data_IF_751236898120
#
_entry.id   IF_751236898120
#
_cell.length_a   1.000
_cell.length_b   1.000
_cell.length_c   1.000
_cell.angle_alpha   90.00
_cell.angle_beta   90.00
_cell.angle_gamma   90.00
#
_symmetry.space_group_name_H-M   'P 1'
#
loop_
_entity.id
_entity.type
_entity.pdbx_description
1 polymer ?
#
# COMPACT_ATOMS: atom_id res chain seq x y z
N UNK A 1 -23.49 -27.71 -50.51
CA UNK A 1 -22.48 -27.97 -49.23
C UNK A 1 -21.16 -28.15 -49.49
N UNK A 2 -20.30 -27.65 -48.70
CA UNK A 2 -18.78 -27.53 -48.75
C UNK A 2 -17.80 -28.42 -47.55
N UNK A 3 -17.54 -29.02 -48.06
CA UNK A 3 -16.62 -30.47 -47.40
C UNK A 3 -15.58 -29.66 -46.60
N UNK A 4 -15.56 -29.39 -44.90
CA UNK A 4 -14.48 -28.82 -44.51
C UNK A 4 -12.87 -29.54 -44.17
N UNK A 5 -12.15 -28.82 -44.47
CA UNK A 5 -10.77 -29.17 -44.83
C UNK A 5 -10.16 -30.01 -44.20
N UNK A 6 -10.52 -29.90 -42.48
CA UNK A 6 -10.05 -30.44 -41.29
C UNK A 6 -10.71 -32.10 -40.90
N UNK A 7 -12.21 -31.92 -41.16
CA UNK A 7 -12.60 -33.51 -40.85
C UNK A 7 -13.65 -34.08 -42.24
N UNK A 8 -12.99 -33.21 -42.96
CA UNK A 8 -13.99 -33.77 -44.43
C UNK A 8 -15.58 -34.01 -44.38
N UNK A 9 -16.40 -33.48 -43.40
CA UNK A 9 -17.73 -33.50 -43.15
C UNK A 9 -18.04 -32.26 -44.11
N UNK A 10 -18.97 -32.73 -44.57
CA UNK A 10 -20.17 -31.82 -45.10
C UNK A 10 -20.91 -30.86 -44.66
N UNK A 11 -20.90 -29.35 -44.78
CA UNK A 11 -21.00 -28.62 -43.79
C UNK A 11 -21.75 -27.10 -44.93
N UNK A 12 -22.42 -26.25 -44.45
CA UNK A 12 -23.47 -25.07 -44.88
C UNK A 12 -22.23 -24.08 -44.86
N UNK A 13 -21.57 -23.57 -43.80
CA UNK A 13 -20.34 -22.94 -44.29
C UNK A 13 -19.09 -23.20 -43.31
N UNK A 14 -18.03 -22.59 -43.93
CA UNK A 14 -16.68 -22.65 -43.27
C UNK A 14 -16.57 -21.07 -42.62
N UNK A 15 -15.57 -20.80 -41.35
CA UNK A 15 -15.10 -19.80 -40.80
C UNK A 15 -13.51 -19.77 -41.11
N UNK A 16 -12.89 -18.83 -40.98
CA UNK A 16 -11.52 -18.64 -40.95
C UNK A 16 -10.85 -18.59 -39.80
N UNK A 17 -9.95 -19.13 -39.77
CA UNK A 17 -9.26 -19.21 -38.53
C UNK A 17 -8.34 -18.02 -38.32
N UNK A 18 -8.74 -17.21 -36.79
CA UNK A 18 -8.06 -16.16 -36.73
C UNK A 18 -6.52 -16.34 -35.83
N UNK A 19 -5.87 -15.16 -36.86
CA UNK A 19 -4.28 -15.80 -37.23
C UNK A 19 -3.71 -15.78 -35.15
N UNK A 20 -4.20 -15.35 -33.93
CA UNK A 20 -3.99 -15.36 -32.90
C UNK A 20 -4.28 -17.13 -32.38
N UNK A 21 -5.39 -17.20 -32.71
CA UNK A 21 -5.55 -18.78 -32.68
C UNK A 21 -4.95 -19.58 -33.20
N UNK A 22 -4.30 -18.99 -34.58
CA UNK A 22 -3.22 -20.21 -35.37
C UNK A 22 -1.97 -19.88 -34.41
N UNK A 23 -1.70 -18.82 -34.07
CA UNK A 23 -0.13 -18.89 -33.32
C UNK A 23 -0.01 -19.53 -31.85
N UNK A 24 -1.13 -19.64 -31.49
CA UNK A 24 -1.40 -20.49 -30.51
C UNK A 24 -1.41 -22.15 -30.87
N UNK A 25 -1.98 -22.42 -31.42
CA UNK A 25 -2.57 -23.97 -31.75
C UNK A 25 -1.03 -24.30 -32.37
N UNK A 26 0.03 -23.22 -33.23
CA UNK A 26 1.21 -23.97 -33.73
C UNK A 26 2.22 -23.87 -32.73
N UNK A 27 2.26 -23.18 -31.41
CA UNK A 27 3.05 -23.21 -30.22
C UNK A 27 2.78 -24.09 -29.18
N UNK A 28 1.26 -24.73 -29.80
CA UNK A 28 0.54 -26.08 -29.03
C UNK A 28 1.24 -27.13 -29.76
N UNK A 29 1.78 -27.38 -30.98
CA UNK A 29 2.58 -28.71 -31.51
C UNK A 29 1.82 -29.01 -33.06
N UNK A 30 0.46 -27.57 -33.01
CA UNK A 30 0.08 -28.43 -34.05
C UNK A 30 0.31 -27.53 -35.92
N UNK A 31 0.63 -28.67 -36.40
CA UNK A 31 1.21 -27.74 -38.19
C UNK A 31 0.37 -27.98 -38.79
N UNK A 32 0.18 -27.15 -40.04
CA UNK A 32 -0.62 -27.34 -41.17
C UNK A 32 -1.81 -27.39 -41.09
N UNK A 33 -1.98 -26.62 -40.31
CA UNK A 33 -3.87 -26.21 -40.08
C UNK A 33 -4.15 -25.20 -41.02
N UNK A 34 -5.11 -25.74 -41.96
CA UNK A 34 -6.18 -25.18 -43.25
C UNK A 34 -6.72 -23.73 -42.78
N UNK A 35 -7.10 -22.80 -43.87
CA UNK A 35 -7.02 -21.65 -43.65
C UNK A 35 -8.47 -20.53 -42.98
N UNK A 36 -9.55 -21.91 -43.88
CA UNK A 36 -10.82 -22.04 -43.10
C UNK A 36 -11.34 -23.45 -42.48
N UNK A 37 -12.03 -24.02 -41.29
CA UNK A 37 -12.54 -24.69 -41.07
C UNK A 37 -14.03 -24.58 -40.48
N UNK A 38 -15.03 -25.61 -40.41
CA UNK A 38 -16.39 -25.84 -39.90
C UNK A 38 -16.57 -25.37 -38.37
N UNK A 39 -17.47 -25.04 -38.24
CA UNK A 39 -17.71 -24.92 -36.68
C UNK A 39 -17.87 -25.73 -35.54
N UNK A 40 -17.65 -26.93 -35.87
CA UNK A 40 -16.93 -27.67 -34.91
C UNK A 40 -15.83 -28.20 -34.84
N UNK A 41 -14.84 -28.12 -35.83
CA UNK A 41 -13.57 -27.61 -35.68
C UNK A 41 -12.72 -26.71 -35.30
N UNK A 42 -13.07 -24.99 -35.12
CA UNK A 42 -12.92 -24.24 -34.94
C UNK A 42 -13.28 -24.37 -32.90
N UNK A 43 -14.41 -24.93 -32.57
CA UNK A 43 -14.67 -25.15 -31.52
C UNK A 43 -13.77 -26.22 -30.84
N UNK A 44 -13.29 -27.25 -31.47
CA UNK A 44 -12.27 -27.99 -30.73
C UNK A 44 -10.56 -27.56 -31.13
N UNK A 45 -10.96 -27.10 -31.44
CA UNK A 45 -9.09 -25.89 -31.89
C UNK A 45 -8.95 -25.36 -30.54
N UNK A 46 -10.21 -24.17 -30.91
CA UNK A 46 -9.89 -23.28 -29.60
C UNK A 46 -9.91 -24.04 -27.79
N UNK A 47 -10.62 -25.17 -27.86
CA UNK A 47 -10.47 -26.10 -27.00
C UNK A 47 -8.87 -26.52 -26.57
N UNK A 48 -8.39 -27.34 -27.77
CA UNK A 48 -7.26 -27.78 -27.49
C UNK A 48 -6.28 -27.16 -27.34
N UNK A 49 -6.23 -25.25 -27.22
CA UNK A 49 -5.30 -24.09 -27.28
C UNK A 49 -5.79 -23.75 -25.83
N UNK A 50 -6.83 -24.10 -25.36
CA UNK A 50 -7.32 -24.00 -23.91
C UNK A 50 -6.91 -25.04 -22.99
N UNK A 51 -6.82 -26.31 -23.48
CA UNK A 51 -6.30 -27.48 -22.46
C UNK A 51 -5.15 -27.40 -22.84
N UNK A 52 -4.42 -26.74 -23.40
CA UNK A 52 -2.40 -26.95 -23.60
C UNK A 52 -1.78 -26.05 -22.09
N UNK A 53 -0.65 -26.39 -22.45
CA UNK A 53 0.21 -25.77 -21.12
C UNK A 53 -0.17 -24.00 -21.35
N UNK A 54 -0.07 -23.83 -21.80
CA UNK A 54 0.15 -22.36 -21.90
C UNK A 54 -1.69 -21.89 -21.83
N UNK A 55 -2.46 -22.45 -22.07
CA UNK A 55 -4.25 -21.68 -21.83
C UNK A 55 -3.84 -21.97 -20.57
N UNK A 56 -3.48 -23.17 -19.78
CA UNK A 56 -3.57 -23.57 -18.49
C UNK A 56 -3.12 -22.66 -17.77
N UNK A 57 -2.07 -22.17 -18.17
CA UNK A 57 -1.45 -20.69 -17.14
C UNK A 57 -1.53 -19.73 -17.26
N UNK A 58 -2.23 -19.72 -18.32
CA UNK A 58 -2.75 -18.13 -18.62
C UNK A 58 -4.13 -18.52 -17.93
N UNK A 59 -4.88 -19.26 -18.09
CA UNK A 59 -6.49 -19.16 -17.26
C UNK A 59 -6.38 -18.98 -15.68
N UNK A 60 -5.02 -19.74 -15.12
CA UNK A 60 -4.87 -19.72 -13.64
C UNK A 60 -4.43 -18.44 -13.08
N UNK A 61 -3.45 -17.77 -14.27
CA UNK A 61 -3.23 -16.17 -13.84
C UNK A 61 -4.17 -15.27 -13.88
N UNK A 62 -4.76 -15.45 -15.08
CA UNK A 62 -6.39 -14.96 -14.86
C UNK A 62 -7.38 -15.08 -13.65
N UNK A 63 -7.72 -16.39 -13.16
CA UNK A 63 -8.18 -16.50 -12.33
C UNK A 63 -7.55 -15.49 -10.87
N UNK A 64 -6.47 -15.69 -10.81
CA UNK A 64 -5.17 -15.15 -10.02
C UNK A 64 -5.41 -13.78 -9.54
N UNK A 65 -5.80 -12.78 -10.98
CA UNK A 65 -5.68 -11.92 -11.11
C UNK A 65 -7.16 -11.49 -10.12
N UNK A 66 -8.20 -11.78 -11.15
CA UNK A 66 -9.64 -11.76 -10.65
C UNK A 66 -9.91 -11.99 -9.42
N UNK A 67 -9.40 -12.84 -8.74
CA UNK A 67 -9.85 -13.03 -7.15
C UNK A 67 -8.92 -11.81 -6.59
N UNK A 68 -7.98 -11.04 -6.44
CA UNK A 68 -6.90 -10.10 -6.65
C UNK A 68 -8.32 -9.12 -6.56
N UNK A 69 -8.57 -8.84 -7.21
CA UNK A 69 -9.51 -7.73 -7.61
C UNK A 69 -10.42 -7.65 -6.84
N UNK A 70 -11.02 -8.94 -6.55
CA UNK A 70 -12.43 -9.38 -6.12
C UNK A 70 -12.10 -9.12 -4.37
N UNK A 71 -11.19 -9.23 -3.67
CA UNK A 71 -10.54 -9.42 -2.56
C UNK A 71 -9.95 -7.59 -2.49
N UNK A 72 -9.83 -7.27 -2.91
CA UNK A 72 -9.33 -5.47 -3.38
C UNK A 72 -11.00 -4.76 -3.18
N UNK A 73 -11.75 -5.58 -3.71
CA UNK A 73 -13.49 -4.61 -3.88
C UNK A 73 -13.76 -5.02 -2.17
N UNK A 74 -13.46 -5.99 -1.97
CA UNK A 74 -14.49 -6.51 -0.07
C UNK A 74 -13.58 -6.31 0.94
N UNK A 75 -12.34 -5.28 0.56
CA UNK A 75 -11.60 -5.04 2.08
C UNK A 75 -12.22 -4.02 2.76
N UNK A 76 -13.04 -2.77 2.29
CA UNK A 76 -13.54 -1.69 2.64
C UNK A 76 -14.58 -2.58 3.28
N UNK A 77 -15.42 -3.51 3.32
CA UNK A 77 -16.21 -3.95 4.16
C UNK A 77 -15.63 -4.40 5.64
N UNK A 78 -14.55 -4.89 5.82
CA UNK A 78 -13.76 -5.27 6.72
C UNK A 78 -13.51 -4.56 7.88
N UNK A 79 -13.01 -2.98 7.24
CA UNK A 79 -12.92 -1.86 7.90
C UNK A 79 -14.31 -1.09 8.70
N UNK A 80 -15.10 -1.69 7.82
CA UNK A 80 -16.47 -1.11 8.42
C UNK A 80 -16.86 -1.56 9.19
N UNK A 81 -16.77 -3.09 9.11
CA UNK A 81 -17.28 -4.28 10.31
C UNK A 81 -16.49 -3.44 11.62
N UNK A 82 -15.15 -3.73 11.37
CA UNK A 82 -13.99 -4.05 12.42
C UNK A 82 -14.19 -2.42 13.03
N UNK A 83 -14.36 -1.26 12.94
CA UNK A 83 -14.73 -0.06 13.90
C UNK A 83 -16.77 -0.45 13.98
N UNK A 84 -17.29 -0.68 13.38
CA UNK A 84 -18.62 -1.43 13.96
C UNK A 84 -18.27 -1.73 15.30
N UNK A 85 -17.46 -3.33 15.21
CA UNK A 85 -17.20 -4.00 16.24
C UNK A 85 -16.43 -3.01 17.77
N UNK A 86 -15.20 -2.29 17.17
CA UNK A 86 -15.10 -1.18 18.23
C UNK A 86 -16.17 -0.31 18.95
N UNK A 87 -16.95 0.27 18.71
CA UNK A 87 -17.94 1.45 18.65
C UNK A 87 -18.94 0.26 19.97
N UNK A 88 -19.22 -0.93 19.46
CA UNK A 88 -19.92 -1.93 20.28
C UNK A 88 -19.12 -2.80 21.27
N UNK A 89 -17.61 -2.08 21.59
CA UNK A 89 -17.13 -2.73 22.63
C UNK A 89 -16.61 -4.53 21.92
N UNK A 90 -16.88 -4.90 20.82
CA UNK A 90 -16.70 -6.09 20.70
C UNK A 90 -14.63 -6.45 19.89
N UNK A 91 -14.14 -6.38 20.99
CA UNK A 91 -12.36 -6.06 20.48
C UNK A 91 -12.10 -7.44 20.07
N UNK A 92 -12.52 -8.16 20.22
CA UNK A 92 -12.13 -9.60 19.76
C UNK A 92 -12.54 -9.65 17.91
N UNK A 93 -13.98 -9.14 17.85
CA UNK A 93 -14.58 -9.41 16.38
C UNK A 93 -13.64 -8.23 15.27
N UNK A 94 -13.53 -7.15 16.07
CA UNK A 94 -12.44 -5.98 15.85
C UNK A 94 -11.70 -6.31 14.99
N UNK A 95 -10.68 -6.91 15.95
CA UNK A 95 -9.69 -7.65 15.94
C UNK A 95 -9.35 -8.31 14.56
N UNK A 96 -10.47 -9.44 14.67
CA UNK A 96 -10.22 -10.90 13.73
C UNK A 96 -10.65 -10.05 12.14
N UNK A 97 -11.59 -8.74 12.21
CA UNK A 97 -11.85 -8.26 11.30
C UNK A 97 -10.47 -7.46 10.46
N UNK A 98 -9.99 -6.71 11.24
CA UNK A 98 -8.34 -5.91 10.87
C UNK A 98 -7.50 -7.04 10.37
N UNK A 99 -7.52 -7.85 11.21
CA UNK A 99 -6.41 -8.86 10.71
C UNK A 99 -6.64 -9.46 9.35
N UNK A 100 -7.94 -9.74 9.06
CA UNK A 100 -8.53 -10.43 7.22
C UNK A 100 -8.51 -9.39 6.37
N UNK A 101 -8.50 -7.93 7.12
CA UNK A 101 -8.35 -6.79 6.07
C UNK A 101 -6.80 -6.90 5.58
N UNK A 102 -5.35 -6.96 6.88
CA UNK A 102 -4.38 -6.72 6.15
C UNK A 102 -4.16 -8.26 5.24
N UNK A 103 -4.52 -9.21 5.95
CA UNK A 103 -4.10 -10.58 5.09
C UNK A 103 -4.46 -10.42 4.05
N UNK A 104 -5.77 -9.81 2.94
CA UNK A 104 -6.02 -9.23 1.82
C UNK A 104 -5.29 -8.60 1.09
N UNK A 105 -3.99 -7.70 2.16
CA UNK A 105 -3.51 -6.46 1.62
C UNK A 105 -1.83 -7.46 1.35
N UNK A 106 -1.70 -8.17 2.47
CA UNK A 106 -0.33 -9.21 1.31
C UNK A 106 -0.67 -9.95 0.55
N UNK A 107 -2.04 -10.26 0.36
CA UNK A 107 -2.24 -11.30 -1.52
C UNK A 107 -2.12 -10.09 -1.98
N UNK A 108 -3.04 -9.13 -2.25
CA UNK A 108 -3.18 -8.15 -3.14
C UNK A 108 -1.77 -7.61 -3.67
N UNK A 109 -0.41 -7.46 -2.35
CA UNK A 109 0.65 -6.89 -2.69
C UNK A 109 1.67 -7.64 -3.15
N UNK A 110 1.63 -9.30 -3.08
CA UNK A 110 2.01 -10.69 -2.78
C UNK A 110 3.32 -10.74 -2.14
N UNK A 111 2.80 -10.21 -1.27
CA UNK A 111 3.66 -10.45 0.32
C UNK A 111 4.41 -11.35 -0.01
N UNK A 112 5.33 -11.87 0.37
CA UNK A 112 6.41 -13.63 0.32
C UNK A 112 6.44 -13.66 1.73
N UNK A 113 5.73 -15.08 2.20
CA UNK A 113 6.33 -15.72 3.26
C UNK A 113 7.12 -15.58 4.13
N UNK A 114 6.66 -15.27 5.27
CA UNK A 114 7.65 -14.25 5.94
C UNK A 114 8.33 -12.86 5.95
N UNK A 115 7.57 -12.36 4.78
CA UNK A 115 8.03 -10.84 4.80
C UNK A 115 6.56 -10.25 5.46
N UNK A 116 6.76 -8.62 5.70
CA UNK A 116 5.68 -7.90 6.32
C UNK A 116 5.52 -7.10 5.05
N UNK A 117 4.41 -6.67 5.21
CA UNK A 117 3.95 -5.47 4.16
C UNK A 117 4.44 -4.07 4.53
N UNK A 118 4.84 -3.55 3.56
CA UNK A 118 5.69 -2.58 3.57
C UNK A 118 5.17 -1.05 3.08
N UNK A 119 5.50 0.25 3.50
CA UNK A 119 4.97 0.99 2.82
C UNK A 119 5.25 1.15 1.28
N UNK A 120 6.22 1.10 0.81
CA UNK A 120 7.09 0.75 -0.42
C UNK A 120 5.99 0.46 -1.36
N UNK A 121 5.05 -0.38 -1.20
CA UNK A 121 3.54 -1.54 -1.84
C UNK A 121 2.91 -0.54 -2.25
N UNK A 122 2.73 0.68 -1.54
CA UNK A 122 1.50 1.77 -1.98
C UNK A 122 2.25 2.94 -2.55
N UNK A 123 3.14 2.64 -3.52
CA UNK A 123 3.75 3.74 -4.40
C UNK A 123 2.56 4.90 -5.84
N UNK A 124 1.44 3.94 -6.10
CA UNK A 124 0.39 4.71 -6.63
C UNK A 124 -0.40 5.57 -6.10
N UNK A 125 -0.78 7.28 -6.37
CA UNK A 125 -1.74 7.75 -5.44
C UNK A 125 -2.80 7.16 -5.22
N UNK A 126 -3.70 6.54 -5.84
CA UNK A 126 -4.83 5.92 -5.46
C UNK A 126 -4.41 4.91 -4.17
N UNK A 127 -4.02 4.47 -4.12
CA UNK A 127 -2.56 3.38 -3.00
C UNK A 127 -2.41 4.59 -1.80
N UNK A 128 -2.03 5.39 -1.58
CA UNK A 128 -1.88 6.09 -1.05
C UNK A 128 -2.63 6.76 0.51
N UNK A 129 -3.85 6.57 0.18
CA UNK A 129 -5.12 6.51 0.89
C UNK A 129 -5.24 5.14 2.00
N UNK A 130 -4.48 4.53 1.17
CA UNK A 130 -5.04 3.38 2.31
C UNK A 130 -3.54 3.42 2.80
N UNK A 131 -2.72 4.13 3.00
CA UNK A 131 -1.56 3.89 4.32
C UNK A 131 -2.12 4.60 5.35
N UNK A 132 -3.11 5.57 5.34
CA UNK A 132 -3.74 6.13 6.50
C UNK A 132 -4.58 4.91 6.76
N UNK A 133 -5.30 4.40 6.06
CA UNK A 133 -6.29 3.43 6.31
C UNK A 133 -5.52 2.01 7.29
N UNK A 134 -4.41 1.53 6.69
CA UNK A 134 -3.11 0.85 7.80
C UNK A 134 -2.61 1.56 8.69
N UNK A 135 -2.13 2.32 8.70
CA UNK A 135 -1.79 2.87 10.33
C UNK A 135 -3.09 3.43 11.24
N UNK A 136 -4.65 3.72 10.62
CA UNK A 136 -5.35 3.41 12.06
C UNK A 136 -6.06 2.28 12.30
N UNK A 137 -5.92 1.33 11.45
CA UNK A 137 -5.38 -0.51 11.35
C UNK A 137 -4.80 -0.80 12.70
N UNK A 138 -3.65 -0.71 12.84
CA UNK A 138 -2.76 -0.83 13.38
C UNK A 138 -2.70 -0.04 14.94
N UNK A 139 -2.67 0.93 14.91
CA UNK A 139 -3.39 2.03 16.06
C UNK A 139 -4.59 1.59 16.86
N UNK A 140 -5.62 0.56 16.12
CA UNK A 140 -6.80 0.02 16.80
C UNK A 140 -6.15 -1.27 17.36
N UNK A 141 -5.39 -2.02 16.36
CA UNK A 141 -5.41 -3.35 16.75
C UNK A 141 -4.01 -2.99 18.14
N UNK A 142 -3.22 -2.31 17.77
CA UNK A 142 -1.89 -2.10 19.25
C UNK A 142 -3.16 -1.77 20.53
N UNK A 143 -4.46 -1.50 20.74
CA UNK A 143 -5.26 -0.80 21.71
C UNK A 143 -5.80 -1.86 22.28
N UNK A 144 -6.69 -2.95 20.85
CA UNK A 144 -7.16 -4.30 21.37
C UNK A 144 -5.82 -4.81 22.11
N UNK A 145 -4.97 -5.16 21.73
CA UNK A 145 -4.05 -6.18 22.08
C UNK A 145 -3.60 -6.14 23.63
N UNK A 146 -3.34 -4.51 23.56
CA UNK A 146 -3.15 -3.88 25.27
C UNK A 146 -4.30 -4.64 25.96
N UNK A 147 -5.26 -5.09 25.82
CA UNK A 147 -6.64 -5.68 26.88
C UNK A 147 -5.48 -6.71 27.78
N UNK A 148 -5.14 -7.16 27.03
CA UNK A 148 -4.51 -8.51 27.68
C UNK A 148 -3.07 -9.30 27.53
N UNK A 149 -2.24 -9.57 28.50
CA UNK A 149 -1.21 -9.72 28.89
C UNK A 149 -0.33 -10.90 27.27
N UNK A 150 -1.58 -12.05 27.08
CA UNK A 150 -1.33 -12.96 26.11
C UNK A 150 -0.89 -12.19 24.69
N UNK A 151 -1.43 -11.10 24.53
CA UNK A 151 -1.26 -10.42 23.57
C UNK A 151 -0.05 -9.11 22.96
N UNK A 152 0.76 -9.73 23.85
CA UNK A 152 1.85 -8.53 24.42
C UNK A 152 2.39 -8.83 22.85
N UNK A 153 3.23 -10.51 22.03
CA UNK A 153 3.49 -10.10 20.72
C UNK A 153 3.03 -9.75 19.36
N UNK A 154 1.43 -9.74 19.56
CA UNK A 154 0.90 -9.23 18.59
C UNK A 154 1.25 -7.80 18.73
N UNK A 155 0.74 -6.90 20.08
CA UNK A 155 1.00 -6.17 20.32
C UNK A 155 2.12 -5.19 19.93
N UNK A 156 3.15 -5.64 19.92
CA UNK A 156 4.72 -5.12 19.92
C UNK A 156 4.87 -5.66 18.16
N UNK A 157 4.51 -6.32 17.51
CA UNK A 157 4.39 -6.10 16.06
C UNK A 157 3.15 -5.36 15.50
N UNK A 158 2.12 -5.00 15.93
CA UNK A 158 1.45 -4.34 15.66
C UNK A 158 1.83 -2.43 15.70
N UNK A 159 2.46 -2.11 16.66
CA UNK A 159 3.48 -1.20 17.00
C UNK A 159 4.28 -1.31 16.46
N UNK A 160 5.50 -2.24 15.85
CA UNK A 160 6.29 -2.31 14.75
C UNK A 160 5.96 -1.58 13.56
N UNK A 161 4.97 -2.09 13.13
CA UNK A 161 3.93 -1.59 11.83
C UNK A 161 3.59 -0.39 11.91
N UNK A 162 2.76 0.45 12.98
CA UNK A 162 2.59 1.18 13.01
C UNK A 162 3.70 2.61 12.53
N UNK A 163 4.46 2.39 13.77
CA UNK A 163 5.90 3.26 13.23
C UNK A 163 6.08 3.20 11.88
N UNK A 164 6.24 2.12 11.23
CA UNK A 164 6.75 2.00 9.91
C UNK A 164 6.17 2.66 9.30
N UNK A 165 4.25 2.95 9.24
CA UNK A 165 3.49 3.09 7.89
C UNK A 165 3.09 4.95 8.51
N UNK A 166 3.29 4.73 9.79
CA UNK A 166 2.22 5.94 10.18
C UNK A 166 2.82 7.23 9.54
N UNK A 167 4.79 7.69 9.82
CA UNK A 167 5.41 8.71 9.37
C UNK A 167 5.12 9.45 7.64
N UNK A 168 4.13 8.45 6.56
CA UNK A 168 3.94 8.69 5.57
C UNK A 168 2.51 8.62 5.49
N UNK A 169 1.66 9.32 6.75
CA UNK A 169 0.22 9.63 6.56
C UNK A 169 -0.05 11.02 7.35
N UNK A 170 -1.17 11.40 6.90
CA UNK A 170 -1.68 13.08 7.98
C UNK A 170 -2.33 12.76 8.78
N UNK A 171 -2.05 11.48 9.76
CA UNK A 171 -2.43 11.38 10.41
C UNK A 171 -1.78 10.94 12.07
N UNK A 172 -0.35 11.53 11.44
CA UNK A 172 0.84 11.43 12.64
C UNK A 172 0.73 11.62 13.38
N UNK A 173 0.59 13.48 13.69
CA UNK A 173 0.83 14.17 15.36
C UNK A 173 -0.72 13.85 15.63
N UNK A 174 -1.77 13.31 15.11
CA UNK A 174 -3.06 13.44 15.59
C UNK A 174 -2.57 11.41 16.86
N UNK A 175 -2.02 10.44 15.92
CA UNK A 175 -1.65 9.42 16.10
C UNK A 175 -0.97 9.24 17.57
N UNK A 176 0.16 10.37 17.43
CA UNK A 176 1.37 10.43 18.67
C UNK A 176 0.68 10.85 19.74
N UNK A 177 0.45 12.27 19.46
CA UNK A 177 -0.82 12.66 20.67
C UNK A 177 -1.55 11.26 21.43
N UNK A 178 -2.73 10.53 20.65
CA UNK A 178 -3.20 9.23 21.19
C UNK A 178 -1.94 8.62 21.91
N UNK A 179 -1.36 8.28 21.89
CA UNK A 179 -0.17 7.46 22.35
C UNK A 179 0.02 7.95 23.21
N UNK A 180 1.13 9.19 23.66
CA UNK A 180 1.05 9.74 24.69
C UNK A 180 0.47 9.59 25.80
N UNK A 181 -0.99 10.09 25.72
CA UNK A 181 -2.01 9.85 26.24
C UNK A 181 -2.31 8.22 26.67
N UNK A 182 -2.32 7.79 25.80
CA UNK A 182 -2.74 6.07 26.13
C UNK A 182 -1.80 5.36 26.80
N UNK A 183 -0.32 6.15 27.12
CA UNK A 183 0.79 5.27 27.41
C UNK A 183 0.63 5.48 28.58
N UNK A 184 0.03 6.33 29.41
CA UNK A 184 -0.48 6.80 30.75
C UNK A 184 -0.95 5.81 31.47
N UNK A 185 -2.25 5.00 30.81
CA UNK A 185 -3.45 4.04 31.09
C UNK A 185 -3.37 2.85 30.37
N UNK A 186 -2.16 3.06 29.71
CA UNK A 186 -1.81 1.19 29.26
C UNK A 186 -1.44 0.27 29.90
N UNK A 187 -1.97 -0.76 29.55
CA UNK A 187 -1.45 -2.18 30.66
C UNK A 187 0.21 -2.57 30.13
N UNK A 188 0.20 -2.19 29.01
CA UNK A 188 1.59 -2.33 28.37
C UNK A 188 2.49 -1.64 27.80
N UNK A 189 2.66 -0.43 28.73
CA UNK A 189 2.82 0.98 28.77
C UNK A 189 4.40 1.18 28.13
N UNK A 190 5.39 -0.15 28.37
CA UNK A 190 6.76 -0.32 27.68
C UNK A 190 6.62 -0.36 26.27
N UNK A 191 5.59 -1.11 25.31
CA UNK A 191 5.26 -0.97 23.85
C UNK A 191 4.94 0.04 23.46
N UNK A 192 3.73 0.64 24.00
CA UNK A 192 3.93 2.01 23.94
C UNK A 192 4.95 2.86 23.72
N UNK A 193 5.40 2.94 24.96
CA UNK A 193 6.67 3.99 24.64
C UNK A 193 7.99 3.14 23.63
N UNK A 194 8.04 2.09 23.13
CA UNK A 194 8.93 1.64 22.08
C UNK A 194 8.13 1.90 20.87
N UNK A 195 6.90 2.06 20.54
CA UNK A 195 6.20 2.49 19.61
C UNK A 195 6.62 4.31 19.15
N UNK A 196 6.45 5.06 20.07
CA UNK A 196 6.96 6.41 20.14
C UNK A 196 8.41 6.72 20.16
N UNK A 197 9.04 5.88 20.46
CA UNK A 197 10.77 5.81 20.51
C UNK A 197 10.87 5.47 18.92
N UNK A 198 10.21 4.19 18.19
CA UNK A 198 10.35 3.86 16.69
C UNK A 198 9.50 5.04 16.09
N UNK A 199 8.83 6.01 15.97
CA UNK A 199 8.02 6.69 15.40
C UNK A 199 8.78 7.75 15.18
N UNK A 200 9.77 7.87 16.58
CA UNK A 200 10.37 9.36 16.26
C UNK A 200 11.28 8.96 15.46
N UNK A 201 12.36 8.24 15.42
CA UNK A 201 13.10 7.45 14.92
C UNK A 201 13.45 7.41 13.64
N UNK A 202 11.99 6.84 13.03
CA UNK A 202 11.84 6.90 11.79
C UNK A 202 11.48 8.11 10.75
N UNK A 203 10.86 9.49 11.48
CA UNK A 203 10.40 10.38 10.97
C UNK A 203 11.00 11.54 10.42
N UNK A 204 11.01 11.64 8.81
CA UNK A 204 12.12 12.35 8.13
C UNK A 204 12.15 13.87 9.27
N UNK A 205 13.14 14.25 8.96
CA UNK A 205 13.25 15.80 9.77
C UNK A 205 13.34 17.04 9.05
N UNK A 206 12.49 17.87 9.01
CA UNK A 206 13.03 19.37 8.66
C UNK A 206 13.92 19.58 9.43
N UNK A 207 15.20 19.88 9.26
CA UNK A 207 16.04 20.32 10.47
C UNK A 207 16.34 21.23 10.69
N UNK A 208 15.83 22.60 9.41
CA UNK A 208 16.34 24.15 9.41
C UNK A 208 15.03 24.82 10.00
N UNK A 209 13.62 24.09 9.41
CA UNK A 209 12.40 24.68 9.89
C UNK A 209 12.36 24.14 11.88
N UNK A 210 12.74 22.94 12.17
CA UNK A 210 13.00 22.28 13.10
C UNK A 210 14.04 23.00 14.54
N UNK A 211 15.17 23.67 14.11
CA UNK A 211 15.58 24.21 14.50
C UNK A 211 14.95 25.93 14.86
N UNK A 212 14.38 26.69 13.97
CA UNK A 212 14.02 27.95 13.89
C UNK A 212 12.64 27.39 14.62
N UNK A 213 11.56 27.04 15.11
CA UNK A 213 10.51 26.81 15.45
C UNK A 213 10.09 25.52 16.46
N UNK A 214 11.15 24.40 16.55
CA UNK A 214 10.96 23.70 17.87
C UNK A 214 10.25 22.39 17.07
N UNK A 215 10.29 21.13 17.52
CA UNK A 215 10.04 20.18 16.36
C UNK A 215 8.19 20.06 16.24
N UNK A 216 7.89 20.29 17.64
CA UNK A 216 6.43 19.84 17.87
C UNK A 216 5.54 21.43 17.34
N UNK A 217 6.28 22.46 16.96
CA UNK A 217 5.71 23.52 15.98
C UNK A 217 4.85 23.47 14.75
N UNK A 218 3.42 23.97 15.20
CA UNK A 218 2.50 24.09 13.90
C UNK A 218 3.54 24.16 12.76
N UNK A 219 4.33 25.00 12.09
CA UNK A 219 4.96 25.76 11.07
C UNK A 219 5.64 24.24 10.99
N UNK A 220 6.40 23.41 11.33
CA UNK A 220 7.07 22.39 11.14
C UNK A 220 6.40 21.36 10.80
N UNK A 221 5.08 21.62 11.12
CA UNK A 221 3.94 20.07 10.48
C UNK A 221 3.57 20.36 9.38
N UNK A 222 3.00 21.84 9.14
CA UNK A 222 2.79 22.28 7.94
C UNK A 222 4.12 21.87 6.79
N UNK A 223 5.32 22.60 7.12
CA UNK A 223 6.34 22.10 5.99
C UNK A 223 6.17 20.87 5.59
N UNK A 224 6.24 19.75 6.90
CA UNK A 224 6.40 18.35 6.50
C UNK A 224 5.80 17.65 5.93
N UNK A 225 4.03 18.18 6.34
CA UNK A 225 2.84 17.64 5.02
C UNK A 225 3.49 18.31 3.35
N UNK A 226 3.28 19.44 3.54
CA UNK A 226 3.96 20.12 2.07
C UNK A 226 5.13 19.06 1.38
N UNK A 227 6.54 18.78 1.93
CA UNK A 227 7.21 18.34 1.94
C UNK A 227 7.02 16.46 1.71
N UNK A 228 5.96 16.09 2.15
CA UNK A 228 5.17 14.41 1.98
C UNK A 228 3.94 14.14 0.66
N UNK A 229 3.40 15.31 0.95
CA UNK A 229 2.28 15.24 0.09
C UNK A 229 2.51 16.32 -1.35
N UNK A 230 2.94 16.62 -1.11
CA UNK A 230 3.62 17.95 -2.54
C UNK A 230 5.13 17.62 -2.86
N UNK A 231 6.17 17.71 -2.23
CA UNK A 231 7.09 17.31 -3.14
C UNK A 231 7.54 16.01 -3.49
N UNK A 232 7.25 15.63 -2.12
CA UNK A 232 7.60 13.81 -2.66
C UNK A 232 7.02 12.87 -4.19
N UNK A 233 5.99 13.78 -4.29
CA UNK A 233 5.15 12.84 -5.59
C UNK A 233 5.85 13.40 -6.70
N UNK A 234 6.86 14.00 -6.88
CA UNK A 234 7.43 14.51 -7.78
C UNK A 234 8.90 14.54 -8.25
N UNK A 235 9.79 14.24 -9.24
CA UNK A 235 10.98 13.72 -9.72
C UNK A 235 11.85 14.55 -8.85
N UNK A 236 11.37 16.18 -8.82
CA UNK A 236 11.93 17.33 -9.09
C UNK A 236 12.23 17.47 -7.33
N UNK A 237 10.73 17.15 -6.93
CA UNK A 237 10.92 17.47 -5.09
C UNK A 237 11.52 16.55 -4.74
N UNK A 238 11.80 15.02 -4.96
CA UNK A 238 12.78 13.88 -4.47
C UNK A 238 13.64 14.44 -4.45
N UNK A 239 14.54 15.31 -5.41
CA UNK A 239 15.74 15.58 -5.84
C UNK A 239 16.17 16.70 -4.68
N UNK A 240 14.89 17.88 -4.90
CA UNK A 240 15.32 18.63 -3.65
C UNK A 240 15.25 18.66 -2.04
N UNK A 241 14.44 17.09 -1.85
CA UNK A 241 14.38 16.64 -0.80
C UNK A 241 15.83 15.68 -0.34
N UNK A 242 16.49 15.13 -0.91
CA UNK A 242 17.53 14.83 -1.09
C UNK A 242 19.06 15.73 -0.81
N UNK A 243 18.86 16.84 -1.53
CA UNK A 243 19.85 17.74 -1.48
C UNK A 243 19.63 18.54 0.00
N UNK A 244 18.73 18.74 0.75
CA UNK A 244 17.91 19.46 1.83
C UNK A 244 18.63 18.56 3.22
N UNK A 245 18.29 17.41 3.15
CA UNK A 245 18.28 16.50 4.00
C UNK A 245 20.35 16.23 3.92
N UNK A 246 20.69 16.23 2.48
CA UNK A 246 22.38 16.46 2.60
C UNK A 246 23.32 17.49 3.14
N UNK A 247 22.25 18.82 3.03
CA UNK A 247 23.40 20.10 3.79
C UNK A 247 22.66 20.71 5.09
N UNK A 248 20.95 20.50 5.18
CA UNK A 248 20.49 21.11 6.50
C UNK A 248 20.84 20.56 7.79
N UNK A 249 21.52 19.90 7.87
CA UNK A 249 21.90 18.99 9.43
C UNK A 249 23.03 20.45 9.97
N UNK A 250 23.79 20.54 8.48
CA UNK A 250 25.30 21.84 9.40
C UNK A 250 24.53 23.28 9.11
N UNK A 251 23.71 23.33 8.62
CA UNK A 251 23.16 24.75 8.37
C UNK A 251 22.03 25.17 9.57
N UNK A 252 21.14 23.86 9.76
CA UNK A 252 20.75 23.71 11.29
C UNK A 252 21.97 24.08 12.61
N UNK A 253 22.72 23.17 12.47
CA UNK A 253 23.52 23.28 13.80
C UNK A 253 24.02 24.86 14.03
N UNK A 254 24.30 25.50 12.63
CA UNK A 254 24.65 27.00 12.50
C UNK A 254 23.91 27.60 13.06
N UNK A 255 22.66 27.56 13.00
CA UNK A 255 21.35 28.28 13.32
C UNK A 255 21.26 28.17 14.72
N UNK A 256 21.43 26.77 15.57
CA UNK A 256 21.02 26.44 17.04
C UNK A 256 22.37 27.59 17.74
N UNK A 257 23.60 27.61 16.73
CA UNK A 257 25.06 28.41 16.88
C UNK A 257 24.29 29.82 17.25
N UNK A 258 23.86 30.32 16.76
CA UNK A 258 23.78 31.74 16.39
C UNK A 258 21.92 31.83 16.40
N UNK A 259 21.57 31.94 17.26
CA UNK A 259 19.97 32.45 17.77
C UNK A 259 19.32 34.00 17.45
N UNK A 260 20.24 34.54 16.94
CA UNK A 260 19.91 36.04 16.27
C UNK A 260 19.18 35.74 14.96
N UNK A 261 19.85 34.74 14.11
CA UNK A 261 19.07 34.89 12.85
C UNK A 261 18.07 33.83 12.86
N UNK A 262 17.54 33.06 13.65
CA UNK A 262 15.91 32.36 14.31
C UNK A 262 15.03 33.59 13.54
N UNK A 263 14.58 34.58 14.02
CA UNK A 263 13.54 35.78 13.65
C UNK A 263 13.95 35.51 11.98
N UNK A 264 14.75 35.80 11.42
CA UNK A 264 14.90 36.18 9.69
C UNK A 264 14.35 34.24 8.86
N UNK A 265 15.09 33.67 9.60
CA UNK A 265 14.51 32.07 9.11
C UNK A 265 13.04 31.47 9.05
N UNK A 266 12.56 32.23 10.51
CA UNK A 266 11.35 31.93 10.35
C UNK A 266 10.10 33.08 9.52
N UNK A 267 10.74 33.98 9.52
CA UNK A 267 9.83 35.21 8.45
C UNK A 267 10.16 34.67 7.08
N UNK A 268 10.99 33.90 7.02
CA UNK A 268 11.39 33.33 5.07
C UNK A 268 9.97 32.08 5.37
N UNK A 269 10.14 31.22 6.19
CA UNK A 269 9.66 29.74 6.48
C UNK A 269 8.42 30.33 6.16
N UNK A 270 7.77 31.37 6.97
CA UNK A 270 5.97 31.67 7.55
C UNK A 270 5.41 32.23 5.78
N UNK A 271 6.78 32.92 5.42
CA UNK A 271 6.25 33.08 3.75
C UNK A 271 6.09 31.92 2.93
N UNK A 272 6.52 31.20 3.35
CA UNK A 272 6.64 29.75 2.43
C UNK A 272 5.64 29.38 2.14
N UNK A 273 5.31 29.04 4.04
CA UNK A 273 3.82 28.43 4.65
C UNK A 273 2.59 28.77 3.68
N UNK A 274 2.56 30.62 3.86
CA UNK A 274 1.48 30.89 3.42
C UNK A 274 1.19 30.42 1.58
N UNK A 275 2.59 30.57 0.79
CA UNK A 275 2.43 30.30 -0.70
C UNK A 275 2.36 28.35 -0.65
N UNK A 276 2.53 27.35 0.28
CA UNK A 276 2.39 25.86 -0.23
C UNK A 276 1.05 25.80 0.68
N UNK A 277 0.29 26.16 1.79
CA UNK A 277 -1.02 25.71 2.48
C UNK A 277 -2.13 26.97 1.36
#
# INVERSE_FOLDING_TARGET
>A
MIQCPRCGIQVTELHPLDPDLVSKLQAAGETNLPPQVCAGCISDLRRTVATSSGGVLMAQERAREQHRLQLWKSRVQLIKKARMSMGSKLYSDAAISYEKYLKILDIVFEVKKGEKLRPEAFKESARTTELTVVASVYWDLLRIYDTNEKYQDRMLNAAKQLAMFIQFTPIYPDIIKKAESFAKTARNPNIVKQFLKMSDKERPRCFIATSAFGPQSLEVQELRVFRDFTLRNTSWGRRFIALYYKHSPAIACLLDKQPWLKPAVRAILRLMIKCVS
#
